data_IF_518235822513
#
_entry.id   IF_518235822513
#
_cell.length_a   1.000
_cell.length_b   1.000
_cell.length_c   1.000
_cell.angle_alpha   90.00
_cell.angle_beta   90.00
_cell.angle_gamma   90.00
#
_symmetry.space_group_name_H-M   'P 1'
#
loop_
_entity.id
_entity.type
_entity.pdbx_description
1 polymer ?
#
# COMPACT_ATOMS: atom_id res chain seq x y z
N UNK A 1 10.95 -11.90 53.76
CA UNK A 1 10.64 -12.12 52.25
C UNK A 1 9.92 -11.27 51.95
N UNK A 2 10.68 -10.44 51.50
CA UNK A 2 10.32 -9.16 49.76
C UNK A 2 10.01 -9.01 48.53
N UNK A 3 9.28 -9.04 47.91
CA UNK A 3 8.88 -9.25 46.71
C UNK A 3 9.66 -7.55 46.24
N UNK A 4 10.33 -7.96 45.01
CA UNK A 4 10.44 -6.33 44.53
C UNK A 4 9.25 -5.78 43.13
N UNK A 5 8.88 -5.31 43.56
CA UNK A 5 7.99 -4.24 42.84
C UNK A 5 8.47 -4.01 40.96
N UNK A 6 7.24 -4.34 40.30
CA UNK A 6 7.48 -4.62 39.31
C UNK A 6 7.38 -3.24 38.68
N UNK A 7 8.90 -2.97 37.92
CA UNK A 7 8.89 -1.94 36.74
C UNK A 7 7.66 -1.74 35.70
N UNK A 8 7.07 -0.84 35.84
CA UNK A 8 5.66 -0.69 34.75
C UNK A 8 7.06 0.28 33.46
N UNK A 9 6.86 -0.37 32.86
CA UNK A 9 7.72 -0.12 31.03
C UNK A 9 6.46 0.96 30.23
N UNK A 10 6.76 2.31 30.47
CA UNK A 10 6.34 2.74 29.57
C UNK A 10 6.67 3.30 28.04
N UNK A 11 5.67 2.42 27.78
CA UNK A 11 5.54 2.75 26.37
C UNK A 11 5.04 3.82 25.67
N UNK A 12 6.38 4.16 24.87
CA UNK A 12 6.29 5.79 24.26
C UNK A 12 5.27 5.44 22.55
N UNK A 13 4.27 5.49 22.63
CA UNK A 13 3.25 5.46 21.60
C UNK A 13 3.95 6.35 20.38
N UNK A 14 4.52 5.74 19.43
CA UNK A 14 5.27 7.10 18.32
C UNK A 14 4.32 6.41 17.05
N UNK A 15 2.68 7.28 17.32
CA UNK A 15 1.86 7.68 16.42
C UNK A 15 2.46 8.05 14.87
N UNK A 16 2.26 7.18 14.10
CA UNK A 16 2.79 8.17 12.87
C UNK A 16 1.30 8.52 11.93
N UNK A 17 0.63 9.67 12.74
CA UNK A 17 -0.43 10.46 12.40
C UNK A 17 -0.26 11.70 11.99
N UNK A 18 -0.52 11.85 10.68
CA UNK A 18 -0.43 12.81 10.43
C UNK A 18 -1.18 13.70 9.98
N UNK A 19 -1.27 14.61 10.64
CA UNK A 19 -2.82 15.34 11.02
C UNK A 19 -3.01 16.05 9.68
N UNK A 20 -4.49 16.74 9.28
CA UNK A 20 -4.99 17.17 8.71
C UNK A 20 -4.91 18.97 8.77
N UNK A 21 -5.56 19.62 7.62
CA UNK A 21 -5.14 20.83 7.74
C UNK A 21 -5.49 21.68 8.59
N UNK A 22 -6.13 21.63 9.96
CA UNK A 22 -6.60 22.43 10.69
C UNK A 22 -5.92 21.84 12.13
N UNK A 23 -5.03 20.69 12.34
CA UNK A 23 -3.85 20.11 13.60
C UNK A 23 -3.23 20.89 13.50
N UNK A 24 -2.83 21.90 15.01
CA UNK A 24 -1.86 22.34 15.61
C UNK A 24 -1.16 21.77 16.37
N UNK A 25 -0.09 20.67 16.20
CA UNK A 25 0.70 19.91 17.03
C UNK A 25 2.27 20.43 16.80
N UNK A 26 2.28 21.22 18.54
CA UNK A 26 3.88 21.78 18.50
C UNK A 26 4.92 20.70 18.87
N UNK A 27 6.24 21.14 17.99
CA UNK A 27 6.93 20.27 19.03
C UNK A 27 7.86 20.43 19.89
N UNK A 28 7.91 18.70 20.67
CA UNK A 28 8.42 19.07 21.52
C UNK A 28 9.83 19.64 21.82
N UNK A 29 10.17 20.61 23.01
CA UNK A 29 11.74 21.35 22.58
C UNK A 29 13.11 20.09 22.47
N UNK A 30 14.32 20.54 22.43
CA UNK A 30 15.61 20.13 22.25
C UNK A 30 15.77 19.42 23.20
N UNK A 31 15.97 18.12 22.77
CA UNK A 31 16.96 17.23 24.06
C UNK A 31 18.33 17.72 24.08
N UNK A 32 18.88 18.32 25.35
CA UNK A 32 20.29 18.22 25.51
C UNK A 32 20.68 17.67 25.93
N UNK A 33 22.27 17.14 25.88
CA UNK A 33 23.01 15.95 26.50
C UNK A 33 22.34 15.36 28.14
N UNK A 34 23.14 14.25 27.88
CA UNK A 34 22.96 13.15 28.77
C UNK A 34 23.88 12.27 28.60
N UNK A 35 24.67 11.75 29.49
CA UNK A 35 25.74 10.63 28.74
C UNK A 35 25.08 9.58 29.11
N UNK A 36 25.29 8.26 28.56
CA UNK A 36 24.96 7.01 28.28
C UNK A 36 23.98 6.55 29.24
N UNK A 37 23.04 6.55 29.01
CA UNK A 37 22.10 5.80 28.43
C UNK A 37 21.46 4.25 27.71
N UNK A 38 22.04 3.08 28.62
CA UNK A 38 21.34 1.91 27.14
C UNK A 38 20.25 2.31 26.57
N UNK A 39 20.01 2.41 25.53
CA UNK A 39 18.80 2.92 24.79
C UNK A 39 18.22 1.85 24.57
N UNK A 40 17.29 1.76 25.14
CA UNK A 40 16.16 0.91 25.59
C UNK A 40 14.87 1.26 23.96
N UNK A 41 15.46 0.04 23.13
CA UNK A 41 14.84 0.02 21.87
C UNK A 41 13.14 -0.65 22.08
N UNK A 42 12.58 0.81 21.69
CA UNK A 42 11.09 0.88 21.77
C UNK A 42 10.58 0.56 20.40
N UNK A 43 9.70 -0.50 20.24
CA UNK A 43 9.51 -0.52 18.41
C UNK A 43 8.69 0.47 18.19
N UNK A 44 8.83 0.47 17.06
CA UNK A 44 8.26 1.48 16.10
C UNK A 44 6.92 1.16 16.02
N UNK A 45 5.56 2.30 16.18
CA UNK A 45 4.56 1.60 16.01
C UNK A 45 3.75 2.21 15.10
N UNK A 46 3.42 1.92 13.59
CA UNK A 46 2.74 2.23 12.70
C UNK A 46 1.38 1.83 12.81
N UNK A 47 0.56 2.86 12.81
CA UNK A 47 -0.88 3.16 12.52
C UNK A 47 -1.35 1.84 11.02
N UNK A 48 -1.07 0.84 11.23
CA UNK A 48 -1.84 -0.25 10.22
C UNK A 48 -2.52 -1.31 10.92
N UNK A 49 -2.93 -1.70 10.04
CA UNK A 49 -4.12 -3.30 10.71
C UNK A 49 -3.05 -3.88 11.28
N UNK A 50 -3.46 -4.31 12.30
CA UNK A 50 -2.58 -5.60 13.51
C UNK A 50 -2.44 -6.84 12.99
N UNK A 51 -2.86 -6.71 11.67
CA UNK A 51 -2.98 -8.25 11.11
C UNK A 51 -1.15 -8.67 10.41
N UNK A 52 -1.03 -6.82 9.98
CA UNK A 52 0.55 -6.87 9.39
C UNK A 52 1.63 -6.54 9.81
N UNK A 53 0.95 -5.64 11.47
CA UNK A 53 2.33 -5.59 12.49
C UNK A 53 2.53 -6.70 12.35
N UNK A 54 2.22 -8.11 12.67
CA UNK A 54 2.79 -9.27 13.09
C UNK A 54 3.86 -9.74 12.22
N UNK A 55 3.59 -9.21 10.80
CA UNK A 55 4.58 -9.84 9.69
C UNK A 55 5.56 -8.76 9.80
N UNK A 56 5.58 -7.31 9.71
CA UNK A 56 6.07 -6.56 9.39
C UNK A 56 7.16 -5.62 10.25
N UNK A 57 7.04 -6.08 11.85
CA UNK A 57 7.70 -5.43 12.90
C UNK A 57 9.09 -5.34 12.56
N UNK A 58 9.45 -6.20 12.09
CA UNK A 58 10.87 -6.44 11.54
C UNK A 58 11.20 -4.93 10.69
N UNK A 59 10.96 -5.05 9.77
CA UNK A 59 10.69 -3.73 8.97
C UNK A 59 10.57 -2.55 9.86
N UNK A 60 9.55 -2.19 10.30
CA UNK A 60 9.24 -1.01 11.12
C UNK A 60 10.35 -0.21 12.16
N UNK A 61 11.08 -1.48 12.33
CA UNK A 61 12.21 -1.50 13.59
C UNK A 61 13.67 -1.15 12.49
N UNK A 62 13.69 -1.57 11.54
CA UNK A 62 15.10 -1.60 10.30
C UNK A 62 15.31 0.19 10.70
N UNK A 63 16.77 0.20 10.40
CA UNK A 63 17.11 1.74 10.00
C UNK A 63 16.44 2.62 8.99
N UNK A 64 16.22 1.85 7.82
CA UNK A 64 16.17 2.53 6.20
C UNK A 64 14.49 3.30 6.78
N UNK A 65 13.61 2.24 7.74
CA UNK A 65 12.15 2.40 7.92
C UNK A 65 11.87 3.67 8.58
N UNK A 66 13.04 4.27 9.93
CA UNK A 66 13.15 5.24 10.64
C UNK A 66 13.44 6.09 9.64
N UNK A 67 14.59 6.20 8.45
CA UNK A 67 15.28 7.33 7.70
C UNK A 67 14.33 7.90 6.84
N UNK A 68 12.98 6.16 6.48
CA UNK A 68 11.61 6.81 5.14
C UNK A 68 10.90 7.97 6.25
N UNK A 69 10.60 7.56 7.54
CA UNK A 69 9.90 8.33 8.42
C UNK A 69 9.87 10.04 8.10
N UNK A 70 11.03 9.60 8.88
CA UNK A 70 11.97 11.06 8.85
C UNK A 70 11.80 12.33 8.04
N UNK A 71 12.01 11.49 6.58
CA UNK A 71 11.61 12.00 4.89
C UNK A 71 10.04 12.13 5.01
N UNK A 72 9.43 11.45 4.96
CA UNK A 72 8.47 11.40 4.75
C UNK A 72 7.50 12.66 6.02
N UNK A 73 7.84 12.85 7.03
CA UNK A 73 7.47 13.74 8.01
C UNK A 73 7.48 15.28 7.54
N UNK A 74 9.34 15.63 7.27
CA UNK A 74 9.61 16.64 6.25
C UNK A 74 8.89 17.29 5.33
N UNK A 75 8.89 16.36 4.49
CA UNK A 75 8.01 16.44 3.40
C UNK A 75 6.43 16.94 3.15
N UNK A 76 5.47 16.44 4.17
CA UNK A 76 4.60 16.67 4.82
C UNK A 76 4.53 18.16 5.61
N UNK A 77 5.76 18.48 6.13
CA UNK A 77 5.72 19.83 6.35
C UNK A 77 6.60 20.90 5.87
N UNK A 78 6.61 20.67 4.51
CA UNK A 78 7.00 21.37 3.66
C UNK A 78 6.09 21.85 2.88
N UNK A 79 5.00 20.97 1.91
CA UNK A 79 4.13 21.25 1.42
C UNK A 79 3.40 20.09 1.19
N UNK A 80 2.28 20.43 0.36
CA UNK A 80 1.29 19.10 -0.16
C UNK A 80 1.74 18.07 -0.48
N UNK A 81 1.46 16.93 0.24
CA UNK A 81 1.76 15.32 -0.05
C UNK A 81 0.57 14.74 0.06
N UNK A 82 0.32 13.55 -1.03
CA UNK A 82 -0.22 12.77 -1.09
C UNK A 82 0.02 11.46 -0.81
N UNK A 83 -1.03 10.47 -0.74
CA UNK A 83 -2.49 10.85 0.01
C UNK A 83 -2.65 11.58 1.20
N UNK A 84 -3.81 12.27 1.66
CA UNK A 84 -3.38 12.28 3.58
C UNK A 84 -2.53 11.65 4.28
N UNK A 85 -2.40 12.31 5.22
CA UNK A 85 -1.01 11.16 6.29
C UNK A 85 -2.03 10.16 6.55
N UNK A 86 -2.97 10.54 6.96
CA UNK A 86 -4.08 9.03 7.73
C UNK A 86 -4.56 8.12 7.03
N UNK A 87 -4.18 8.37 5.50
CA UNK A 87 -4.70 7.44 4.60
C UNK A 87 -3.75 7.07 3.94
N UNK A 88 -2.41 7.19 4.64
CA UNK A 88 -1.51 6.07 3.74
C UNK A 88 -1.01 4.45 3.52
N UNK A 89 -1.80 3.76 4.84
CA UNK A 89 -1.67 2.86 5.14
C UNK A 89 -3.04 2.03 4.44
N UNK A 90 -4.08 3.00 4.26
CA UNK A 90 -5.23 2.39 3.69
C UNK A 90 -5.31 0.89 2.76
N UNK A 91 -4.28 0.74 1.99
CA UNK A 91 -4.25 -0.44 1.28
C UNK A 91 -3.96 -1.33 2.44
N UNK A 92 -3.50 -1.49 3.70
CA UNK A 92 -3.42 -2.12 4.51
C UNK A 92 -4.63 -2.51 5.63
N UNK A 93 -5.01 -1.39 5.91
CA UNK A 93 -5.99 -1.18 6.92
C UNK A 93 -7.52 -1.39 6.45
N UNK A 94 -7.31 -1.82 4.97
CA UNK A 94 -8.63 -2.19 4.48
C UNK A 94 -8.57 -3.92 4.06
N UNK A 95 -7.59 -4.01 3.64
CA UNK A 95 -7.20 -5.15 3.35
C UNK A 95 -6.08 -6.26 4.55
N UNK A 96 -7.03 -6.78 5.25
CA UNK A 96 -5.89 -7.21 6.55
C UNK A 96 -5.09 -8.44 5.80
N UNK A 97 -4.12 -8.23 6.61
CA UNK A 97 -2.67 -9.87 5.91
C UNK A 97 -3.07 -11.19 5.37
N UNK A 98 -4.48 -11.27 6.09
CA UNK A 98 -4.88 -12.83 6.30
C UNK A 98 -6.18 -12.82 5.27
N UNK A 99 -6.64 -11.95 4.66
CA UNK A 99 -7.80 -11.84 4.13
C UNK A 99 -7.08 -11.36 2.55
N UNK A 100 -5.90 -11.15 2.44
CA UNK A 100 -5.41 -10.74 0.97
C UNK A 100 -5.55 -12.34 -0.13
N UNK A 101 -6.38 -11.86 -1.24
CA UNK A 101 -6.59 -12.85 -2.14
C UNK A 101 -5.91 -12.51 -3.68
N UNK A 102 -5.77 -11.27 -3.66
CA UNK A 102 -4.65 -10.77 -4.84
C UNK A 102 -4.70 -9.62 -4.52
N UNK A 103 -3.73 -9.19 -5.13
CA UNK A 103 -2.38 -8.07 -5.27
C UNK A 103 -2.16 -7.52 -6.65
N UNK A 104 -2.60 -6.07 -6.43
CA UNK A 104 -2.11 -5.51 -7.95
C UNK A 104 -1.14 -4.17 -7.31
N UNK A 105 -0.32 -4.04 -8.25
CA UNK A 105 1.34 -3.26 -7.87
C UNK A 105 0.22 -2.30 -8.79
N UNK A 106 0.73 -1.05 -8.51
CA UNK A 106 0.75 0.62 -9.00
C UNK A 106 1.93 0.81 -8.68
N UNK A 107 2.39 2.38 -8.97
CA UNK A 107 3.68 2.82 -8.87
C UNK A 107 3.81 3.86 -7.82
N UNK A 108 3.28 4.81 -7.44
CA UNK A 108 2.75 5.93 -6.65
C UNK A 108 1.51 6.52 -6.87
N UNK A 109 1.38 7.18 -6.01
CA UNK A 109 -0.03 7.86 -5.52
C UNK A 109 -0.47 9.01 -6.75
N UNK A 110 -1.60 8.98 -7.36
CA UNK A 110 -2.16 10.49 -7.72
C UNK A 110 -1.72 11.38 -7.07
N UNK A 111 -0.77 12.42 -7.64
CA UNK A 111 0.10 13.55 -7.09
C UNK A 111 -1.48 14.89 -7.28
N UNK A 112 -2.34 14.57 -7.70
CA UNK A 112 -3.82 15.61 -8.35
C UNK A 112 -4.36 16.38 -6.59
N UNK A 113 -4.66 17.48 -6.55
CA UNK A 113 -5.29 17.72 -4.93
C UNK A 113 -6.48 16.40 -4.91
N UNK A 114 -6.84 15.87 -4.13
CA UNK A 114 -8.14 15.31 -3.35
C UNK A 114 -8.17 14.03 -4.33
N UNK A 115 -7.15 13.51 -5.03
CA UNK A 115 -7.23 11.95 -5.92
C UNK A 115 -6.72 10.91 -4.96
N UNK A 116 -5.46 10.73 -4.71
CA UNK A 116 -4.99 9.62 -3.99
C UNK A 116 -5.95 9.15 -2.80
N UNK A 117 -6.12 8.20 -2.32
CA UNK A 117 -6.90 7.75 -0.85
C UNK A 117 -6.46 6.33 -0.69
N UNK A 118 -5.04 6.04 -0.83
CA UNK A 118 -3.63 5.25 -0.03
C UNK A 118 -4.04 3.97 -0.92
N UNK A 119 -4.63 3.75 -2.02
CA UNK A 119 -5.22 2.66 -2.69
C UNK A 119 -4.29 2.92 -4.29
N UNK A 120 -3.65 2.10 -4.67
CA UNK A 120 -3.42 1.63 -5.76
C UNK A 120 -4.51 2.54 -7.31
N UNK A 121 -4.38 2.90 -8.59
CA UNK A 121 -4.98 3.18 -9.28
C UNK A 121 -6.57 4.01 -8.56
N UNK A 122 -7.07 3.87 -7.41
CA UNK A 122 -7.92 4.31 -6.95
C UNK A 122 -7.52 6.04 -6.88
N UNK A 123 -9.09 6.88 -6.63
CA UNK A 123 -9.50 8.09 -6.74
C UNK A 123 -10.68 8.00 -5.56
N UNK A 124 -10.49 8.83 -4.99
CA UNK A 124 -11.83 9.69 -3.81
C UNK A 124 -13.06 9.95 -4.74
N UNK A 125 -14.76 9.50 -3.95
CA UNK A 125 -15.46 9.93 -4.54
C UNK A 125 -16.01 10.82 -5.19
N UNK A 126 -16.36 11.57 -6.25
CA UNK A 126 -16.94 12.49 -7.07
C UNK A 126 -15.25 13.01 -8.15
N UNK A 127 -14.44 12.36 -7.45
CA UNK A 127 -13.22 12.59 -8.58
C UNK A 127 -13.31 12.65 -10.29
N UNK A 128 -12.67 12.77 -11.05
CA UNK A 128 -12.81 12.43 -12.13
C UNK A 128 -12.18 11.30 -12.36
N UNK A 129 -12.33 10.02 -12.82
CA UNK A 129 -11.85 9.18 -13.59
C UNK A 129 -10.55 9.10 -14.23
N UNK A 130 -9.45 8.82 -13.72
CA UNK A 130 -7.97 8.98 -14.62
C UNK A 130 -8.16 8.15 -16.03
N UNK A 131 -7.28 8.28 -16.65
CA UNK A 131 -7.47 7.87 -17.78
C UNK A 131 -6.84 6.18 -17.85
N UNK A 132 -6.07 5.92 -16.83
CA UNK A 132 -5.61 4.38 -16.94
C UNK A 132 -6.83 3.73 -15.85
N UNK A 133 -7.53 4.08 -14.59
CA UNK A 133 -8.86 3.76 -14.26
C UNK A 133 -9.99 3.15 -15.37
N UNK A 134 -9.95 4.32 -16.37
CA UNK A 134 -11.75 4.49 -17.72
C UNK A 134 -10.82 3.24 -18.12
N UNK A 135 -9.52 2.66 -18.32
CA UNK A 135 -9.21 1.32 -19.03
C UNK A 135 -9.39 0.14 -18.32
N UNK A 136 -8.79 -0.05 -17.10
CA UNK A 136 -9.60 -1.10 -16.18
C UNK A 136 -10.79 -1.09 -16.14
N UNK A 137 -11.43 -0.04 -15.96
CA UNK A 137 -13.17 -0.37 -16.31
C UNK A 137 -13.56 -0.73 -17.86
N UNK A 138 -12.92 -0.29 -18.48
CA UNK A 138 -13.50 -1.14 -19.98
C UNK A 138 -12.98 -2.89 -19.73
N UNK A 139 -11.75 -2.89 -19.46
CA UNK A 139 -11.12 -4.19 -19.50
C UNK A 139 -12.16 -5.42 -18.72
N UNK A 140 -12.64 -4.39 -17.84
CA UNK A 140 -13.70 -5.23 -16.80
C UNK A 140 -14.89 -5.49 -17.42
N UNK A 141 -15.22 -4.52 -18.19
CA UNK A 141 -16.44 -4.34 -18.86
C UNK A 141 -16.57 -6.04 -19.82
N UNK A 142 -15.43 -5.34 -20.79
CA UNK A 142 -15.37 -6.37 -22.20
C UNK A 142 -15.06 -7.78 -21.22
N UNK A 143 -14.42 -8.02 -20.43
CA UNK A 143 -13.68 -9.47 -20.41
C UNK A 143 -15.34 -10.13 -19.06
N UNK A 144 -15.72 -9.57 -18.35
CA UNK A 144 -16.77 -10.23 -17.29
C UNK A 144 -18.17 -9.70 -17.23
N UNK A 145 -18.41 -8.74 -18.66
CA UNK A 145 -19.91 -8.06 -19.00
C UNK A 145 -20.00 -7.01 -17.87
N UNK A 146 -19.65 -6.51 -16.56
CA UNK A 146 -19.94 -5.86 -15.71
C UNK A 146 -20.15 -4.31 -15.87
N UNK A 147 -21.22 -3.87 -15.55
CA UNK A 147 -21.21 -2.27 -15.85
C UNK A 147 -19.91 -1.34 -15.60
N UNK A 148 -19.57 -0.40 -16.54
CA UNK A 148 -18.71 0.96 -15.56
C UNK A 148 -19.36 1.20 -14.83
N UNK A 149 -18.82 1.45 -13.36
CA UNK A 149 -19.00 2.17 -12.17
C UNK A 149 -18.59 3.77 -13.07
N UNK A 150 -19.62 4.16 -11.78
CA UNK A 150 -19.58 5.71 -11.69
C UNK A 150 -18.23 6.58 -11.18
N UNK A 151 -18.43 5.42 -10.17
CA UNK A 151 -17.11 5.79 -8.92
C UNK A 151 -16.01 5.64 -9.35
N UNK A 152 -14.48 5.83 -9.80
CA UNK A 152 -13.42 5.80 -9.29
C UNK A 152 -13.03 5.45 -7.93
N UNK A 153 -14.04 5.21 -6.90
CA UNK A 153 -12.84 4.48 -5.90
C UNK A 153 -13.23 3.04 -5.68
N UNK A 154 -11.97 2.43 -5.63
CA UNK A 154 -12.06 0.90 -5.37
C UNK A 154 -12.04 0.10 -4.12
N UNK A 155 -11.84 1.01 -3.22
CA UNK A 155 -12.12 0.49 -1.38
C UNK A 155 -12.93 -0.66 -1.53
N UNK A 156 -14.13 -0.64 -2.41
CA UNK A 156 -15.15 -2.23 -2.58
C UNK A 156 -14.36 -3.77 -3.00
N UNK A 157 -12.99 -2.97 -3.53
CA UNK A 157 -12.62 -4.51 -4.19
C UNK A 157 -11.41 -4.70 -3.06
N UNK A 158 -10.66 -3.47 -2.42
CA UNK A 158 -9.30 -3.72 -0.83
C UNK A 158 -10.57 -4.39 0.21
N UNK A 159 -11.77 -3.71 0.56
CA UNK A 159 -12.81 -4.57 1.53
C UNK A 159 -12.91 -6.25 1.00
N UNK A 160 -12.66 -6.70 -0.12
CA UNK A 160 -13.11 -8.30 -0.91
C UNK A 160 -11.86 -8.61 -0.55
N UNK A 161 -10.35 -8.38 -0.08
CA UNK A 161 -9.25 -8.81 -0.12
C UNK A 161 -8.31 -8.94 -1.38
N UNK A 162 -8.64 -7.39 -1.98
CA UNK A 162 -7.81 -7.09 -2.94
C UNK A 162 -6.52 -6.12 -2.40
N UNK A 163 -5.41 -6.02 -1.97
CA UNK A 163 -4.44 -5.04 -1.62
C UNK A 163 -3.93 -4.63 -2.89
N UNK A 164 -4.28 -3.72 -3.13
CA UNK A 164 -4.15 -2.28 -4.31
C UNK A 164 -2.70 -1.08 -3.86
N UNK A 165 -1.82 -1.90 -4.17
CA UNK A 165 -0.38 -1.52 -3.09
C UNK A 165 0.50 -0.90 -4.52
N UNK A 166 0.85 0.36 -4.08
CA UNK A 166 0.98 1.39 -4.60
C UNK A 166 3.26 0.80 -4.43
N UNK A 167 3.70 1.09 -5.15
CA UNK A 167 5.19 0.79 -4.70
C UNK A 167 6.06 1.77 -4.11
N UNK A 168 5.73 3.01 -3.71
CA UNK A 168 5.92 4.30 -3.37
C UNK A 168 4.91 4.84 -2.79
N UNK A 169 4.66 4.83 -1.17
CA UNK A 169 3.53 5.21 -0.90
C UNK A 169 2.79 6.76 -0.66
N UNK A 170 3.71 7.41 -0.89
CA UNK A 170 3.41 8.72 -1.04
C UNK A 170 3.90 9.70 -1.89
N UNK A 171 3.63 11.01 -2.42
CA UNK A 171 4.18 11.95 -3.42
C UNK A 171 3.41 13.41 -3.50
N UNK A 172 5.00 14.33 -3.59
CA UNK A 172 4.12 15.54 -3.67
C UNK A 172 3.01 15.64 -4.28
N UNK A 173 2.72 16.83 -4.53
CA UNK A 173 1.65 17.97 -5.15
C UNK A 173 2.58 17.97 -6.41
N UNK A 174 1.90 17.27 -7.85
CA UNK A 174 2.34 17.69 -8.98
C UNK A 174 4.02 17.46 -9.56
N UNK A 175 4.16 16.42 -8.85
CA UNK A 175 5.81 15.77 -8.85
C UNK A 175 5.54 14.23 -8.65
N UNK A 176 4.97 13.83 -10.03
CA UNK A 176 5.18 12.53 -9.92
C UNK A 176 6.59 11.76 -9.82
N UNK A 177 6.72 10.59 -9.06
CA UNK A 177 7.62 9.94 -8.54
C UNK A 177 8.85 10.89 -7.28
N UNK A 178 8.37 12.02 -7.17
CA UNK A 178 8.98 12.64 -6.30
C UNK A 178 9.41 11.86 -4.90
N UNK A 179 8.72 10.58 -4.25
CA UNK A 179 9.44 10.00 -3.44
C UNK A 179 9.84 9.02 -3.07
N UNK A 180 10.50 8.45 -4.55
CA UNK A 180 10.88 7.33 -5.16
C UNK A 180 12.28 7.54 -4.75
N UNK A 181 12.81 6.10 -4.02
CA UNK A 181 14.17 6.37 -3.40
C UNK A 181 14.23 6.58 -2.14
N UNK A 182 13.69 6.92 -2.02
CA UNK A 182 13.27 7.22 -0.31
C UNK A 182 13.54 5.40 0.98
N UNK A 183 12.99 4.51 0.18
CA UNK A 183 12.63 3.31 1.45
C UNK A 183 11.25 3.11 0.92
N UNK A 184 10.36 3.86 0.50
CA UNK A 184 9.22 3.03 0.21
C UNK A 184 9.10 1.69 -0.74
N UNK A 185 10.44 1.62 -1.63
CA UNK A 185 10.00 0.36 -2.53
C UNK A 185 10.49 -0.97 -1.93
N UNK A 186 11.68 -0.72 -0.78
CA UNK A 186 12.22 -1.39 0.66
C UNK A 186 11.08 -2.41 1.11
N UNK A 187 10.11 -1.27 1.93
CA UNK A 187 8.86 -1.77 2.79
C UNK A 187 8.12 -2.61 1.76
N UNK A 188 7.84 -1.96 0.53
CA UNK A 188 6.42 -2.75 -0.31
C UNK A 188 7.17 -3.82 -0.94
N UNK A 189 8.37 -4.09 -1.14
CA UNK A 189 9.14 -4.98 -1.50
C UNK A 189 8.85 -6.59 -0.52
N UNK A 190 9.18 -5.87 0.86
CA UNK A 190 9.14 -7.11 2.11
C UNK A 190 7.76 -7.48 2.02
N UNK A 191 6.70 -6.63 1.91
CA UNK A 191 5.51 -6.51 1.93
C UNK A 191 4.74 -8.29 0.76
N UNK A 192 5.42 -7.98 -0.39
CA UNK A 192 5.55 -8.70 -1.31
C UNK A 192 5.79 -9.83 -1.25
N UNK A 193 7.10 -10.24 -0.78
CA UNK A 193 7.93 -11.20 -0.22
C UNK A 193 7.10 -12.14 1.28
N UNK A 194 6.91 -11.30 1.89
CA UNK A 194 5.97 -12.11 2.88
C UNK A 194 4.49 -12.44 2.17
N UNK A 195 3.98 -12.35 1.64
CA UNK A 195 2.81 -12.44 0.74
C UNK A 195 2.72 -13.34 0.45
N UNK A 196 4.29 -13.64 -0.41
CA UNK A 196 4.72 -14.83 -1.36
C UNK A 196 5.24 -15.85 -0.89
N UNK A 197 5.39 -15.55 0.42
CA UNK A 197 6.57 -16.39 1.44
C UNK A 197 5.51 -16.92 2.50
N UNK A 198 4.70 -16.45 2.95
CA UNK A 198 3.85 -17.07 3.92
C UNK A 198 2.32 -17.71 4.14
N UNK A 199 1.78 -16.88 2.25
CA UNK A 199 0.36 -17.52 1.81
C UNK A 199 0.42 -18.13 0.81
N UNK A 200 -0.82 -18.67 0.39
CA UNK A 200 -1.14 -19.60 -0.68
C UNK A 200 -2.38 -19.28 -1.55
N UNK A 201 -1.91 -19.61 -2.94
CA UNK A 201 -2.85 -19.41 -3.60
C UNK A 201 -3.21 -17.76 -4.05
N UNK A 202 -2.55 -16.82 -4.03
CA UNK A 202 -2.41 -16.00 -4.17
C UNK A 202 -2.91 -15.56 -5.58
N UNK A 203 -3.26 -13.98 -6.18
CA UNK A 203 -2.77 -13.93 -7.57
C UNK A 203 -2.38 -12.45 -7.48
N UNK A 204 -1.40 -12.79 -8.14
CA UNK A 204 -0.80 -11.07 -8.44
C UNK A 204 -0.90 -10.94 -9.70
N UNK A 205 -1.37 -9.63 -10.05
CA UNK A 205 -1.97 -8.71 -10.82
C UNK A 205 -0.20 -7.51 -11.56
N UNK A 206 -0.01 -7.91 -12.35
CA UNK A 206 1.60 -7.13 -12.49
C UNK A 206 1.15 -6.37 -14.02
N UNK A 207 0.89 -5.25 -13.94
CA UNK A 207 0.38 -4.14 -14.84
C UNK A 207 1.69 -3.19 -15.50
N UNK A 208 2.42 -3.87 -16.43
CA UNK A 208 3.54 -2.72 -16.95
C UNK A 208 4.72 -3.02 -16.14
N UNK A 209 5.97 -2.77 -17.04
CA UNK A 209 7.47 -3.48 -16.70
C UNK A 209 7.65 -3.22 -15.63
N UNK A 210 7.48 -2.00 -14.59
CA UNK A 210 7.95 -1.40 -13.05
C UNK A 210 7.29 -2.92 -12.18
N UNK A 211 6.09 -3.26 -12.30
CA UNK A 211 5.13 -3.86 -11.67
C UNK A 211 5.95 -5.34 -11.40
N UNK A 212 5.86 -6.00 -13.22
CA UNK A 212 6.56 -7.19 -13.10
C UNK A 212 8.49 -7.59 -12.79
N UNK A 213 8.68 -6.25 -12.83
CA UNK A 213 10.31 -5.80 -11.96
C UNK A 213 10.23 -6.36 -10.56
N UNK A 214 9.03 -5.80 -10.09
CA UNK A 214 9.03 -6.01 -8.98
C UNK A 214 8.00 -7.05 -8.08
N UNK A 215 7.46 -8.11 -8.86
CA UNK A 215 7.12 -9.26 -8.62
C UNK A 215 8.04 -10.40 -9.16
N UNK A 216 9.31 -9.84 -9.72
CA UNK A 216 9.92 -11.41 -9.78
C UNK A 216 9.87 -12.17 -8.37
N UNK A 217 10.18 -11.70 -7.38
CA UNK A 217 10.45 -12.47 -6.21
C UNK A 217 9.19 -13.01 -5.50
N UNK A 218 8.21 -13.08 -6.29
CA UNK A 218 7.19 -13.99 -6.26
C UNK A 218 7.06 -15.35 -6.75
N UNK A 219 7.00 -16.77 -5.77
CA UNK A 219 7.32 -17.81 -5.98
C UNK A 219 5.74 -17.95 -7.15
N UNK A 220 5.93 -18.54 -8.38
CA UNK A 220 4.64 -19.03 -8.89
C UNK A 220 4.47 -20.22 -9.03
N UNK A 221 5.25 -21.30 -8.16
CA UNK A 221 4.69 -22.47 -8.04
C UNK A 221 3.47 -22.04 -6.78
N UNK A 222 3.51 -21.44 -5.83
CA UNK A 222 2.64 -20.84 -4.83
C UNK A 222 1.30 -20.07 -5.53
N UNK A 223 2.03 -19.35 -6.61
CA UNK A 223 0.93 -18.18 -6.99
C UNK A 223 0.45 -18.10 -7.89
N UNK A 224 -0.73 -17.94 -8.69
CA UNK A 224 -0.70 -17.56 -9.99
C UNK A 224 -0.39 -15.52 -10.36
N UNK A 225 0.45 -15.59 -11.28
CA UNK A 225 1.25 -14.36 -11.37
C UNK A 225 0.41 -13.64 -12.96
N UNK A 226 -0.30 -12.95 -12.97
CA UNK A 226 -0.88 -12.62 -14.12
C UNK A 226 -0.03 -11.33 -15.07
N UNK A 227 0.35 -11.14 -15.81
CA UNK A 227 1.26 -10.25 -16.77
C UNK A 227 0.64 -9.28 -17.92
N UNK A 228 0.67 -7.85 -17.78
CA UNK A 228 0.26 -7.70 -19.09
C UNK A 228 0.82 -6.06 -19.34
N UNK A 229 0.80 -5.64 -19.98
CA UNK A 229 0.93 -4.01 -20.91
C UNK A 229 0.32 -3.58 -19.49
N UNK A 230 0.63 -2.09 -19.11
CA UNK A 230 0.27 -0.98 -18.56
C UNK A 230 -1.32 -0.38 -18.85
N UNK A 231 -2.29 -0.54 -18.14
CA UNK A 231 -3.68 0.10 -18.64
C UNK A 231 -3.48 2.16 -19.02
N UNK A 232 -2.27 2.31 -18.65
CA UNK A 232 -1.97 4.00 -19.24
C UNK A 232 -2.68 3.68 -21.09
N UNK A 233 -2.82 4.87 -21.35
CA UNK A 233 -3.46 5.67 -22.54
C UNK A 233 -2.41 5.09 -23.68
N UNK A 234 -0.80 5.46 -23.09
CA UNK A 234 0.33 4.97 -23.90
C UNK A 234 0.38 3.81 -24.23
N UNK A 235 -0.11 3.07 -23.47
CA UNK A 235 0.32 1.26 -23.24
C UNK A 235 -0.69 0.12 -23.58
N UNK A 236 -2.25 1.05 -23.30
CA UNK A 236 -3.52 0.24 -23.22
C UNK A 236 -3.88 -0.94 -24.43
N UNK A 237 -3.57 -0.66 -25.70
CA UNK A 237 -3.56 -1.16 -26.82
C UNK A 237 -2.17 -1.76 -27.26
N UNK A 238 -1.18 -2.39 -26.39
CA UNK A 238 0.40 -3.09 -26.51
C UNK A 238 -0.50 -4.57 -25.46
N UNK A 239 -1.46 -5.03 -25.22
CA UNK A 239 -1.56 -6.10 -24.72
C UNK A 239 -2.11 -5.74 -23.38
N UNK A 240 -2.37 -4.67 -22.68
CA UNK A 240 -3.07 -4.44 -22.01
C UNK A 240 -5.07 -5.25 -21.91
N UNK A 241 -5.35 -4.77 -23.52
CA UNK A 241 -6.88 -4.67 -23.24
C UNK A 241 -7.02 -6.29 -24.45
N UNK A 242 -8.20 -7.16 -23.56
CA UNK A 242 -7.91 -8.35 -23.76
C UNK A 242 -6.57 -9.12 -23.40
N UNK A 243 -6.60 -9.08 -22.15
CA UNK A 243 -5.91 -9.81 -20.86
C UNK A 243 -6.26 -10.73 -20.42
N UNK A 244 -8.02 -10.53 -20.15
CA UNK A 244 -9.16 -11.22 -19.61
C UNK A 244 -8.41 -11.72 -17.62
N UNK A 245 -7.59 -10.79 -17.48
CA UNK A 245 -6.93 -10.76 -15.74
C UNK A 245 -8.20 -11.12 -15.01
N UNK A 246 -9.23 -10.52 -15.21
CA UNK A 246 -10.71 -10.16 -14.08
C UNK A 246 -11.12 -11.74 -13.88
N UNK A 247 -11.44 -12.11 -15.24
CA UNK A 247 -11.88 -13.81 -15.01
C UNK A 247 -10.87 -14.82 -15.24
N UNK A 248 -9.85 -14.67 -15.08
CA UNK A 248 -8.76 -15.39 -14.98
C UNK A 248 -8.29 -15.38 -13.54
N UNK A 249 -8.45 -14.47 -12.81
CA UNK A 249 -8.44 -14.37 -11.51
C UNK A 249 -9.38 -15.11 -10.49
N UNK A 250 -10.37 -14.51 -11.05
CA UNK A 250 -11.64 -15.32 -10.06
C UNK A 250 -11.81 -16.39 -10.30
N UNK A 251 -11.79 -17.54 -11.60
CA UNK A 251 -11.41 -18.86 -11.82
C UNK A 251 -10.31 -19.55 -11.46
N UNK A 252 -9.35 -19.01 -11.24
CA UNK A 252 -8.30 -19.03 -9.82
C UNK A 252 -8.59 -19.20 -8.71
N UNK A 253 -9.52 -17.92 -7.99
CA UNK A 253 -9.81 -18.34 -6.78
C UNK A 253 -10.70 -19.31 -6.65
N UNK A 254 -11.85 -19.47 -7.14
CA UNK A 254 -13.00 -20.57 -7.29
C UNK A 254 -12.24 -21.84 -7.24
N UNK A 255 -11.23 -22.19 -8.01
CA UNK A 255 -10.87 -23.36 -8.59
C UNK A 255 -9.61 -23.63 -6.92
N UNK A 256 -9.42 -22.70 -6.20
CA UNK A 256 -8.54 -23.03 -5.07
C UNK A 256 -9.69 -22.67 -3.77
N UNK A 257 -11.08 -22.92 -4.09
CA UNK A 257 -11.76 -22.42 -2.71
C UNK A 257 -11.91 -21.12 -1.94
N UNK A 258 -11.78 -20.29 -2.93
CA UNK A 258 -11.87 -18.85 -2.20
C UNK A 258 -13.26 -18.03 -3.31
N UNK A 259 -13.41 -17.41 -2.25
CA UNK A 259 -14.62 -16.64 -2.78
C UNK A 259 -14.39 -15.38 -4.44
N UNK A 260 -14.55 -15.28 -4.85
CA UNK A 260 -14.62 -14.51 -6.48
C UNK A 260 -14.52 -13.17 -6.33
N UNK A 261 -13.83 -12.21 -6.31
CA UNK A 261 -14.26 -10.51 -6.63
C UNK A 261 -14.77 -10.07 -7.64
N UNK A 262 -15.91 -9.55 -6.81
CA UNK A 262 -17.14 -8.77 -7.26
C UNK A 262 -16.42 -7.38 -7.60
N UNK A 263 -15.77 -7.42 -8.85
CA UNK A 263 -15.10 -6.48 -9.85
C UNK A 263 -15.71 -5.26 -10.04
#
# INVERSE_FOLDING_TARGET
GGRPSGLRSSKTLLNIVLHDSAGREVCPPSFDAFPNKIRTFVPMKVNIDPSWGEHLQAEFDAPYFKQLTDFVRAEYAQGPCYPPGHEIFNAFNLCPFDKVKVVIIGQDPYHGPGQAEGLCFSVKDGVRIPPSLVNIFKEINADTGRPIPSSGSLRRWAEQGVLLLNATLTVRQHQAASHAGHGWETFTDAVIRHLSSERDHLVFILWGSYAQKKGQVIDRSRHLVLCSAHPSPLSAYHGFFGNHHFTLCNDYLIKNGQVPINW
#
